data_IF_170296909510
#
_entry.id   IF_170296909510
#
_cell.length_a   1.000
_cell.length_b   1.000
_cell.length_c   1.000
_cell.angle_alpha   90.00
_cell.angle_beta   90.00
_cell.angle_gamma   90.00
#
_symmetry.space_group_name_H-M   'P 1'
#
loop_
_entity.id
_entity.type
_entity.pdbx_description
1 polymer ?
#
# COMPACT_ATOMS: atom_id res chain seq x y z
N UNK A 1 -9.81 -11.81 14.71
CA UNK A 1 -9.55 -12.14 14.23
C UNK A 1 -9.72 -11.65 13.35
N UNK A 2 -9.79 -11.45 13.58
CA UNK A 2 -10.13 -11.21 12.20
C UNK A 2 -9.96 -10.67 11.82
N UNK A 3 -10.11 -10.75 11.40
CA UNK A 3 -10.53 -10.34 10.32
C UNK A 3 -9.94 -9.32 9.07
N UNK A 4 -8.56 -8.69 9.42
CA UNK A 4 -8.59 -7.80 8.71
C UNK A 4 -8.13 -7.99 7.24
N UNK A 5 -9.28 -7.32 6.62
CA UNK A 5 -9.25 -7.68 5.24
C UNK A 5 -8.96 -5.84 4.74
N UNK A 6 -8.34 -6.17 4.01
CA UNK A 6 -7.67 -4.87 3.57
C UNK A 6 -8.56 -4.80 2.30
N UNK A 7 -9.07 -3.37 2.57
CA UNK A 7 -10.15 -3.09 0.76
C UNK A 7 -9.22 -2.47 0.28
N UNK A 8 -10.24 -2.26 -1.24
CA UNK A 8 -9.70 -1.23 -1.95
C UNK A 8 -9.68 0.42 -1.48
N UNK A 9 -10.82 0.50 -0.78
CA UNK A 9 -10.72 1.83 -0.39
C UNK A 9 -9.78 2.51 0.84
N UNK A 10 -8.98 1.27 1.45
CA UNK A 10 -7.73 1.46 2.22
C UNK A 10 -6.65 1.53 1.57
N UNK A 11 -6.79 0.59 0.75
CA UNK A 11 -4.90 0.83 -0.63
C UNK A 11 -5.16 2.23 -0.92
N UNK A 12 -6.30 2.71 -1.33
CA UNK A 12 -6.32 4.58 -2.27
C UNK A 12 -5.95 4.58 -0.85
N UNK A 13 -6.49 5.10 0.28
CA UNK A 13 -6.23 5.97 1.08
C UNK A 13 -4.80 6.02 1.64
N UNK A 14 -4.03 4.92 1.94
CA UNK A 14 -2.40 4.92 2.23
C UNK A 14 -2.03 5.36 0.80
N UNK A 15 -2.52 5.29 -0.25
CA UNK A 15 -1.70 5.34 -1.60
C UNK A 15 -1.64 6.69 -1.88
N UNK A 16 -2.81 7.37 -1.60
CA UNK A 16 -2.89 8.90 -1.45
C UNK A 16 -1.97 9.50 -0.38
N UNK A 17 -2.08 8.76 1.15
CA UNK A 17 -1.29 9.50 1.80
C UNK A 17 0.45 9.66 1.54
N UNK A 18 0.86 8.17 0.88
CA UNK A 18 2.21 8.16 0.76
C UNK A 18 2.55 9.00 -0.53
N UNK A 19 1.82 9.25 -1.35
CA UNK A 19 1.91 10.02 -2.36
C UNK A 19 2.28 11.11 -1.84
N UNK A 20 1.29 11.77 -0.97
CA UNK A 20 1.25 13.40 -1.16
C UNK A 20 2.39 13.48 0.06
N UNK A 21 2.60 12.75 1.32
CA UNK A 21 3.39 12.78 2.45
C UNK A 21 5.14 12.44 1.96
N UNK A 22 5.30 11.41 1.21
CA UNK A 22 6.35 10.78 0.53
C UNK A 22 6.79 11.65 -0.39
N UNK A 23 8.53 10.98 -0.57
CA UNK A 23 8.91 11.92 -1.94
C UNK A 23 9.19 11.41 -2.49
N UNK A 24 9.14 11.54 -4.02
CA UNK A 24 8.86 11.02 -5.41
C UNK A 24 10.29 10.42 -6.09
N UNK A 25 11.09 9.27 -6.36
CA UNK A 25 12.08 9.05 -6.82
C UNK A 25 12.06 8.05 -8.20
N UNK A 26 12.48 8.21 -8.87
CA UNK A 26 12.15 6.74 -9.85
C UNK A 26 11.07 6.25 -10.12
N UNK A 27 10.14 7.52 -10.39
CA UNK A 27 8.72 6.86 -10.54
C UNK A 27 8.39 6.20 -9.85
N UNK A 28 8.91 6.04 -8.12
CA UNK A 28 7.91 5.96 -6.53
C UNK A 28 7.96 6.87 -5.83
N UNK A 29 7.10 7.05 -4.80
CA UNK A 29 6.91 7.33 -3.94
C UNK A 29 7.51 6.37 -2.70
N UNK A 30 7.52 6.96 -1.82
CA UNK A 30 8.59 6.75 -0.44
C UNK A 30 7.85 7.06 0.68
N UNK A 31 7.85 6.60 1.66
CA UNK A 31 7.11 7.28 3.14
C UNK A 31 7.39 6.26 4.01
N UNK A 32 8.12 6.34 5.18
CA UNK A 32 8.09 5.26 6.18
C UNK A 32 8.69 3.63 5.75
N UNK A 33 8.92 3.21 4.82
CA UNK A 33 9.26 1.93 4.75
C UNK A 33 8.55 1.77 3.27
N UNK A 34 7.40 2.48 3.04
CA UNK A 34 6.56 2.08 2.06
C UNK A 34 6.59 2.27 0.91
N UNK A 35 6.66 1.84 -0.15
CA UNK A 35 6.63 2.47 -1.36
C UNK A 35 4.99 2.34 -2.12
N UNK A 36 4.80 3.16 -2.76
CA UNK A 36 3.87 3.66 -3.97
C UNK A 36 4.49 3.81 -5.50
N UNK A 37 3.88 2.99 -6.07
CA UNK A 37 3.78 3.38 -7.83
C UNK A 37 2.33 2.65 -8.30
N UNK A 38 2.51 3.78 -9.50
CA UNK A 38 1.53 3.14 -10.76
C UNK A 38 2.11 2.64 -11.75
N UNK A 39 0.98 1.98 -12.87
CA UNK A 39 1.64 1.80 -14.40
C UNK A 39 1.55 3.27 -15.07
N UNK A 40 1.99 3.14 -16.28
CA UNK A 40 1.68 4.14 -17.13
C UNK A 40 0.64 4.97 -17.22
N UNK A 41 -0.66 3.94 -17.89
CA UNK A 41 -1.76 4.71 -17.62
C UNK A 41 -2.54 4.78 -16.14
N UNK A 42 -1.91 4.26 -15.15
CA UNK A 42 -2.82 4.85 -13.86
C UNK A 42 -3.90 3.48 -13.50
N UNK A 43 -3.56 2.58 -13.97
CA UNK A 43 -4.54 1.56 -13.98
C UNK A 43 -4.58 0.40 -13.17
N UNK A 44 -3.19 0.23 -12.61
CA UNK A 44 -2.88 -0.36 -11.90
C UNK A 44 -1.87 0.67 -10.97
N UNK A 45 -1.77 0.21 -9.37
CA UNK A 45 -1.44 0.53 -8.54
C UNK A 45 -0.83 -0.09 -7.77
N UNK A 46 0.81 0.10 -7.06
CA UNK A 46 1.09 -0.87 -5.83
C UNK A 46 1.84 -0.08 -4.97
N UNK A 47 1.71 -1.35 -3.73
CA UNK A 47 2.17 -0.66 -2.40
C UNK A 47 2.85 -1.32 -1.96
N UNK A 48 4.02 -1.43 -1.80
CA UNK A 48 5.10 -2.71 -1.18
C UNK A 48 6.31 -1.94 0.34
N UNK A 49 6.04 -3.48 1.13
CA UNK A 49 6.53 -2.97 2.34
C UNK A 49 7.34 -4.40 2.48
N UNK A 50 9.32 -4.07 2.56
CA UNK A 50 9.40 -5.57 2.94
C UNK A 50 9.35 -6.12 2.07
N UNK A 51 8.95 -7.76 2.27
CA UNK A 51 8.65 -9.02 1.12
C UNK A 51 6.93 -8.93 0.35
N UNK A 52 6.40 -7.86 1.23
CA UNK A 52 4.99 -7.45 1.06
C UNK A 52 4.34 -6.59 -0.60
N UNK A 53 3.54 -7.22 -1.15
CA UNK A 53 3.07 -6.25 -2.46
C UNK A 53 1.72 -6.36 -2.84
N UNK A 54 1.24 -5.39 -2.69
CA UNK A 54 -0.08 -5.35 -2.48
C UNK A 54 -0.72 -4.62 -4.03
N UNK A 55 -1.21 -4.91 -4.52
CA UNK A 55 -1.43 -4.38 -6.19
C UNK A 55 -3.25 -4.43 -6.21
N UNK A 56 -3.29 -2.99 -6.56
CA UNK A 56 -4.81 -2.94 -7.52
C UNK A 56 -4.93 -2.60 -8.38
N UNK A 57 -5.74 -3.76 -8.85
CA UNK A 57 -6.38 -3.49 -10.13
C UNK A 57 -7.41 -2.74 -11.12
N UNK A 58 -7.25 -2.55 -11.67
CA UNK A 58 -8.35 -0.93 -12.51
C UNK A 58 -9.94 -1.63 -12.07
N UNK A 59 -10.39 -2.70 -11.84
CA UNK A 59 -11.70 -3.00 -11.43
C UNK A 59 -11.51 -3.15 -9.75
N UNK A 60 -10.83 -2.82 -9.10
CA UNK A 60 -11.17 -3.07 -7.87
C UNK A 60 -10.35 -3.86 -6.97
N UNK A 61 -9.80 -5.06 -7.95
CA UNK A 61 -9.38 -6.21 -7.21
C UNK A 61 -8.13 -6.22 -6.52
N UNK A 62 -8.03 -6.69 -5.17
CA UNK A 62 -6.97 -6.68 -4.88
C UNK A 62 -6.39 -7.85 -4.86
N UNK A 63 -4.81 -7.92 -4.45
CA UNK A 63 -3.90 -8.80 -5.24
C UNK A 63 -2.70 -8.63 -4.04
N UNK A 64 -2.62 -10.23 -3.61
CA UNK A 64 -1.75 -9.16 -1.86
C UNK A 64 -0.46 -10.58 -2.44
N UNK A 65 0.76 -10.07 -2.34
CA UNK A 65 1.98 -11.12 -2.24
C UNK A 65 3.18 -10.92 -0.82
N UNK A 66 2.95 -11.83 -0.54
CA UNK A 66 4.02 -12.18 0.89
C UNK A 66 4.89 -13.64 1.02
N UNK A 67 5.93 -13.39 1.69
CA UNK A 67 6.73 -14.28 2.02
C UNK A 67 6.64 -14.72 3.49
N UNK A 68 6.37 -13.75 4.07
CA UNK A 68 5.97 -13.70 6.02
C UNK A 68 5.11 -13.29 6.48
N UNK A 69 3.83 -14.06 6.75
CA UNK A 69 2.76 -13.23 7.14
C UNK A 69 2.60 -12.18 8.15
N UNK A 70 4.22 -12.44 9.06
CA UNK A 70 4.26 -11.02 9.36
C UNK A 70 4.42 -9.75 9.60
N UNK A 71 5.07 -10.19 8.12
CA UNK A 71 5.07 -8.62 7.53
C UNK A 71 3.72 -7.96 6.88
N UNK A 72 2.72 -8.97 6.85
CA UNK A 72 1.74 -8.28 6.28
C UNK A 72 1.18 -7.42 7.72
N UNK A 73 1.28 -8.31 8.49
CA UNK A 73 0.79 -8.09 10.21
C UNK A 73 1.57 -6.49 10.37
N UNK A 74 2.50 -6.47 10.29
CA UNK A 74 3.28 -4.96 10.97
C UNK A 74 2.58 -3.96 9.81
N UNK A 75 2.50 -4.63 8.60
CA UNK A 75 2.37 -3.30 7.16
C UNK A 75 0.67 -2.87 7.70
N UNK A 76 -0.35 -3.64 7.78
CA UNK A 76 -1.54 -3.39 8.52
C UNK A 76 -1.24 -2.64 9.81
N UNK A 77 -0.68 -2.72 10.69
CA UNK A 77 -0.37 -1.89 11.90
C UNK A 77 0.22 -0.53 11.55
N UNK A 78 1.42 -0.53 10.53
CA UNK A 78 1.80 0.73 10.24
C UNK A 78 0.29 1.61 9.71
N UNK A 79 -0.04 0.91 8.73
CA UNK A 79 -1.16 1.87 7.85
C UNK A 79 -2.12 2.36 8.87
N UNK A 80 -2.36 1.64 9.64
CA UNK A 80 -3.37 1.81 10.34
C UNK A 80 -2.84 3.30 11.22
N UNK A 81 -1.82 3.15 12.03
CA UNK A 81 -1.05 4.30 12.44
C UNK A 81 -0.94 5.74 11.68
N UNK A 82 -0.60 5.24 10.34
CA UNK A 82 -0.47 6.71 9.36
C UNK A 82 -1.82 7.10 9.47
N UNK A 83 -2.99 6.35 9.11
CA UNK A 83 -4.24 6.58 8.32
C UNK A 83 -4.80 7.24 10.02
N UNK A 84 -4.35 7.64 10.93
CA UNK A 84 -5.20 7.62 12.41
C UNK A 84 -4.18 9.14 12.53
N UNK A 85 -2.87 9.45 11.64
CA UNK A 85 -2.18 11.07 11.84
C UNK A 85 -3.25 11.58 11.01
N UNK A 86 -3.53 11.25 10.08
CA UNK A 86 -3.90 11.98 8.78
C UNK A 86 -5.03 12.98 8.66
#
# INVERSE_FOLDING_TARGET
MKNKLLKSKDFLQVFDLISSKGFKSNGKYQFQGIDAWHDFDGYTCWLSYKDLTITLLFHGKLGVEYENVDTFDEFYKKINGLIALS
#
